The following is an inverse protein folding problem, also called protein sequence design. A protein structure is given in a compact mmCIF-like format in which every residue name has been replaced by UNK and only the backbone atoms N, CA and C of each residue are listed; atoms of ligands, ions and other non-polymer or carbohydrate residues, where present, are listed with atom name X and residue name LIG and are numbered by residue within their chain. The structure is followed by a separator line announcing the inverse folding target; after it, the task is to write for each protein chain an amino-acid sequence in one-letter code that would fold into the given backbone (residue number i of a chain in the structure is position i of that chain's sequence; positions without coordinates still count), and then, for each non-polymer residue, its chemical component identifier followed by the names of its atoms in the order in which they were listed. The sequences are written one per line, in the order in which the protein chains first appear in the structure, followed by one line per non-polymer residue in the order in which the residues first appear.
data_IF_122508639716
#
_entry.id   IF_122508639716
#
_cell.length_a   1.000
_cell.length_b   1.000
_cell.length_c   1.000
_cell.angle_alpha   90.00
_cell.angle_beta   90.00
_cell.angle_gamma   90.00
#
_symmetry.space_group_name_H-M   'P 1'
#
loop_
_entity.id
_entity.type
_entity.pdbx_description
1 polymer ?
#
# COMPACT_ATOMS: atom_id res chain seq x y z
N UNK A 1 -13.00 46.02 -2.04
CA UNK A 1 -14.72 45.59 -2.07
C UNK A 1 -14.32 44.48 -1.49
N UNK A 2 -14.99 44.46 -0.27
CA UNK A 2 -15.44 43.57 1.09
C UNK A 2 -16.37 43.02 0.67
N UNK A 3 -16.68 41.83 1.22
CA UNK A 3 -17.40 40.88 1.28
C UNK A 3 -17.37 40.01 2.43
N UNK A 4 -17.79 39.55 3.62
CA UNK A 4 -17.57 38.69 4.66
C UNK A 4 -18.73 37.32 4.18
N UNK A 5 -18.26 36.06 3.85
CA UNK A 5 -19.40 34.78 3.94
C UNK A 5 -19.48 34.62 5.56
N UNK A 6 -20.21 34.72 6.26
CA UNK A 6 -20.74 34.17 7.69
C UNK A 6 -21.31 33.23 7.23
N UNK A 7 -20.79 32.10 7.96
CA UNK A 7 -21.26 30.40 8.15
C UNK A 7 -22.43 30.34 9.38
N UNK A 8 -23.27 30.11 9.41
CA UNK A 8 -24.72 29.88 10.09
C UNK A 8 -24.37 28.56 10.12
N UNK A 9 -24.11 28.05 11.29
CA UNK A 9 -24.53 26.76 11.82
C UNK A 9 -24.91 26.62 13.65
N UNK A 10 -26.33 26.51 13.05
CA UNK A 10 -27.40 26.44 14.48
C UNK A 10 -28.87 25.34 13.91
N UNK A 11 -29.12 24.81 14.48
CA UNK A 11 -30.48 24.12 14.59
C UNK A 11 -30.85 23.13 13.63
N UNK A 12 -30.61 21.65 14.23
CA UNK A 12 -31.44 20.74 14.22
C UNK A 12 -31.12 19.42 15.34
N UNK A 13 -31.42 20.45 16.27
CA UNK A 13 -31.79 18.87 17.40
C UNK A 13 -32.70 19.55 18.33
N UNK A 14 -34.08 18.33 17.72
CA UNK A 14 -35.32 18.65 18.79
C UNK A 14 -36.13 18.35 17.26
N UNK A 15 -36.64 16.87 17.94
CA UNK A 15 -37.76 15.89 17.92
C UNK A 15 -37.89 14.35 18.13
N UNK A 16 -37.70 13.98 19.31
CA UNK A 16 -38.02 12.39 18.86
C UNK A 16 -38.52 12.46 20.81
N UNK A 17 -39.64 12.40 21.30
CA UNK A 17 -39.74 12.66 22.38
C UNK A 17 -41.67 12.53 22.37
N UNK A 18 -42.46 11.33 22.88
CA UNK A 18 -43.95 11.52 23.10
C UNK A 18 -44.51 10.26 21.66
N UNK A 19 -44.61 9.19 22.02
CA UNK A 19 -45.61 8.38 22.37
C UNK A 19 -45.28 7.21 22.90
N UNK A 20 -46.08 7.00 23.84
CA UNK A 20 -46.55 5.56 24.90
C UNK A 20 -48.12 6.26 25.15
N UNK A 21 -48.93 5.57 24.83
CA UNK A 21 -50.56 6.20 25.10
C UNK A 21 -50.70 4.07 26.08
N UNK A 22 -51.28 4.74 26.95
CA UNK A 22 -52.34 3.75 27.99
C UNK A 22 -53.07 2.64 27.22
N UNK A 23 -52.52 1.77 28.01
CA UNK A 23 -53.86 0.44 28.31
C UNK A 23 -53.94 -0.26 29.20
N UNK A 24 -54.99 0.11 30.15
CA UNK A 24 -55.62 -0.40 30.44
C UNK A 24 -56.13 -1.52 31.90
N UNK A 25 -56.11 -1.13 32.74
CA UNK A 25 -56.18 -1.81 34.09
C UNK A 25 -57.96 -2.15 33.95
N UNK A 26 -57.50 -3.36 34.45
CA UNK A 26 -58.67 -4.43 35.03
C UNK A 26 -58.75 -5.41 36.32
N UNK A 27 -58.95 -5.01 37.30
CA UNK A 27 -58.96 -5.23 38.43
C UNK A 27 -59.84 -6.76 38.47
N UNK A 28 -58.90 -7.56 38.84
CA UNK A 28 -60.10 -8.92 40.05
C UNK A 28 -59.01 -9.94 40.75
N UNK A 29 -59.46 -9.90 41.82
CA UNK A 29 -59.76 -10.90 42.95
C UNK A 29 -58.65 -11.65 43.40
N UNK A 30 -59.05 -11.10 45.14
CA UNK A 30 -57.62 -11.53 46.07
C UNK A 30 -58.39 -13.30 46.37
N UNK A 31 -57.18 -13.71 46.60
CA UNK A 31 -57.29 -14.99 47.80
C UNK A 31 -55.86 -15.13 48.14
N UNK A 32 -56.47 -14.89 49.50
CA UNK A 32 -54.72 -14.77 50.59
C UNK A 32 -54.31 -16.47 51.11
N UNK A 33 -53.23 -16.62 50.73
CA UNK A 33 -52.51 -18.03 50.93
C UNK A 33 -51.50 -17.61 51.66
N UNK A 34 -50.86 -17.74 52.62
CA UNK A 34 -49.79 -17.94 53.99
C UNK A 34 -48.86 -19.18 53.46
N UNK A 35 -47.61 -18.87 52.91
CA UNK A 35 -46.76 -19.98 52.57
C UNK A 35 -45.86 -19.24 52.92
N UNK A 36 -44.76 -19.63 53.81
CA UNK A 36 -43.60 -18.89 54.15
C UNK A 36 -42.65 -19.83 53.37
N UNK A 37 -42.52 -19.15 52.23
CA UNK A 37 -41.01 -19.63 51.27
C UNK A 37 -39.76 -18.84 51.76
N UNK A 38 -38.97 -19.25 52.19
CA UNK A 38 -37.40 -18.79 52.32
C UNK A 38 -37.21 -18.30 51.31
N UNK A 39 -36.81 -17.51 50.70
CA UNK A 39 -36.18 -17.19 49.64
C UNK A 39 -35.29 -16.61 49.34
N UNK A 40 -34.25 -18.49 49.37
CA UNK A 40 -32.85 -17.62 49.24
C UNK A 40 -32.60 -16.42 47.99
N UNK A 41 -32.14 -15.84 47.86
CA UNK A 41 -31.91 -15.01 47.13
C UNK A 41 -30.27 -15.77 46.22
N UNK A 42 -29.77 -16.33 45.83
CA UNK A 42 -29.23 -16.36 44.93
C UNK A 42 -28.58 -15.35 44.53
N UNK A 43 -27.33 -14.55 45.26
CA UNK A 43 -27.12 -13.72 44.44
C UNK A 43 -26.19 -14.26 43.08
N UNK A 44 -26.77 -14.49 41.91
CA UNK A 44 -25.93 -14.24 40.94
C UNK A 44 -25.02 -13.65 40.82
N UNK A 45 -23.72 -14.31 41.04
CA UNK A 45 -22.86 -13.01 40.32
C UNK A 45 -23.03 -12.51 39.11
N UNK A 46 -23.18 -10.89 39.35
CA UNK A 46 -22.54 -10.25 37.71
C UNK A 46 -21.44 -10.31 37.26
N UNK A 47 -21.75 -11.19 36.29
CA UNK A 47 -20.24 -11.28 35.63
C UNK A 47 -20.06 -10.26 34.84
N UNK A 48 -19.59 -9.16 35.80
CA UNK A 48 -19.21 -7.83 35.62
C UNK A 48 -18.22 -8.05 34.84
N UNK A 49 -18.40 -7.32 33.77
CA UNK A 49 -17.05 -7.04 32.39
C UNK A 49 -15.38 -7.16 32.86
N UNK A 50 -14.72 -8.24 33.41
CA UNK A 50 -13.60 -8.33 33.81
C UNK A 50 -13.00 -7.37 33.06
N UNK A 51 -12.60 -5.95 33.69
CA UNK A 51 -11.96 -5.20 33.03
C UNK A 51 -10.50 -5.12 33.46
N UNK A 52 -8.93 -4.60 33.01
CA UNK A 52 -7.94 -4.49 33.34
C UNK A 52 -7.74 -2.79 32.95
N UNK A 53 -6.41 -2.38 33.33
CA UNK A 53 -6.10 -0.63 33.01
C UNK A 53 -4.63 -1.28 32.16
N UNK A 54 -4.13 0.00 31.24
CA UNK A 54 -3.03 -0.38 30.29
C UNK A 54 -2.21 1.07 30.76
N UNK A 55 -1.15 1.03 31.26
CA UNK A 55 -0.18 2.36 32.21
C UNK A 55 1.05 2.00 30.63
N UNK A 56 1.25 2.97 30.01
CA UNK A 56 2.43 2.92 28.97
C UNK A 56 2.98 4.41 29.58
N UNK A 57 4.54 4.15 28.65
CA UNK A 57 5.67 5.23 28.44
C UNK A 57 5.76 5.41 27.32
N UNK A 58 5.92 6.92 26.45
CA UNK A 58 6.60 6.54 25.03
C UNK A 58 7.67 7.73 25.32
N UNK A 59 9.08 6.76 25.17
CA UNK A 59 10.17 7.70 25.06
C UNK A 59 10.90 7.70 23.09
N UNK A 60 11.71 8.23 23.29
CA UNK A 60 12.41 8.17 21.94
C UNK A 60 13.79 8.83 22.21
N UNK A 61 14.69 8.23 21.21
CA UNK A 61 16.50 8.21 21.39
C UNK A 61 16.56 9.41 19.94
N UNK A 62 17.18 10.52 20.18
CA UNK A 62 17.49 10.63 19.03
C UNK A 62 18.92 10.87 18.78
N UNK A 63 19.23 10.51 17.34
CA UNK A 63 20.80 10.07 16.71
C UNK A 63 21.56 10.45 17.53
N UNK A 64 21.55 11.77 18.10
CA UNK A 64 22.44 12.54 18.96
C UNK A 64 22.29 12.91 19.93
N UNK A 65 21.39 12.42 20.83
CA UNK A 65 21.03 12.84 22.07
C UNK A 65 20.82 11.81 23.09
N UNK A 66 20.17 12.07 23.73
CA UNK A 66 19.39 11.38 25.12
C UNK A 66 18.01 10.90 24.89
N UNK A 67 17.76 10.05 25.87
CA UNK A 67 16.01 10.02 25.75
C UNK A 67 15.66 10.44 26.18
N UNK A 68 14.46 10.62 25.37
CA UNK A 68 13.82 11.91 25.83
C UNK A 68 11.98 11.44 25.72
N UNK A 69 11.30 12.10 26.50
CA UNK A 69 9.61 11.79 26.36
C UNK A 69 9.09 12.34 25.78
N UNK A 70 8.38 11.80 24.54
CA UNK A 70 7.07 11.89 23.81
C UNK A 70 5.99 12.33 24.41
N UNK A 71 5.87 14.26 24.21
CA UNK A 71 5.03 14.15 25.04
C UNK A 71 3.76 14.98 23.76
N UNK A 72 2.65 14.94 24.39
CA UNK A 72 1.55 15.07 23.68
C UNK A 72 0.94 14.46 22.41
N UNK A 73 1.48 13.26 22.57
CA UNK A 73 1.95 12.05 20.93
C UNK A 73 -0.36 11.62 21.20
N UNK A 74 -0.45 11.35 20.25
CA UNK A 74 -1.80 10.59 20.28
C UNK A 74 -1.55 8.95 20.06
N UNK A 75 -1.67 8.25 20.77
CA UNK A 75 -1.82 7.44 20.76
C UNK A 75 -3.15 6.25 20.33
N UNK A 76 -3.46 4.89 19.84
CA UNK A 76 -4.28 4.13 19.52
C UNK A 76 -4.82 3.23 20.32
N UNK A 77 -5.24 2.67 20.68
CA UNK A 77 -5.66 0.79 21.65
C UNK A 77 -7.10 0.22 20.06
N UNK A 78 -6.37 -0.53 19.39
CA UNK A 78 -6.65 -1.45 18.64
C UNK A 78 -6.90 -2.78 19.17
N UNK A 79 -8.29 -3.33 18.48
CA UNK A 79 -8.12 -4.09 18.36
C UNK A 79 -7.43 -5.64 17.79
N UNK A 80 -7.16 -5.05 16.94
CA UNK A 80 -6.16 -6.13 15.78
C UNK A 80 -4.47 -4.88 15.42
N UNK A 81 -3.74 -5.49 14.91
CA UNK A 81 -2.56 -4.97 14.61
C UNK A 81 -2.49 -4.01 13.60
N UNK A 82 -1.84 -2.73 13.58
CA UNK A 82 -2.40 -2.18 12.38
C UNK A 82 -1.59 -2.44 11.25
N UNK A 83 -0.27 -3.50 11.30
CA UNK A 83 -0.07 -4.26 9.71
C UNK A 83 -0.96 -4.85 9.43
N UNK A 84 -1.58 -5.67 10.58
CA UNK A 84 -2.56 -6.82 9.86
C UNK A 84 -4.08 -6.26 9.43
N UNK A 85 -4.06 -5.20 9.84
CA UNK A 85 -5.38 -4.10 9.39
C UNK A 85 -4.80 -3.40 8.25
N UNK A 86 -3.52 -3.16 8.03
CA UNK A 86 -3.10 -2.24 6.42
C UNK A 86 -3.13 -3.49 5.44
N UNK A 87 -2.87 -5.09 5.81
CA UNK A 87 -2.90 -6.26 5.05
C UNK A 87 -4.13 -6.31 4.67
N UNK A 88 -5.34 -6.25 5.38
CA UNK A 88 -6.68 -6.73 4.63
C UNK A 88 -6.58 -5.70 4.30
N UNK A 89 -6.66 -4.18 4.56
CA UNK A 89 -7.20 -2.91 3.48
C UNK A 89 -5.99 -3.05 1.79
N UNK A 90 -5.30 -4.08 1.98
CA UNK A 90 -4.42 -3.84 1.10
C UNK A 90 -5.30 -5.21 -0.20
N UNK A 91 -5.48 -6.08 0.63
CA UNK A 91 -6.57 -7.41 -0.10
C UNK A 91 -7.43 -6.50 -1.28
N UNK A 92 -8.21 -5.10 -1.01
CA UNK A 92 -9.03 -4.62 -1.37
C UNK A 92 -8.72 -3.68 -2.68
N UNK A 93 -7.07 -3.49 -2.61
CA UNK A 93 -6.60 -3.13 -3.63
C UNK A 93 -5.35 -4.23 -4.54
N UNK A 94 -5.81 -4.68 -5.17
CA UNK A 94 -5.17 -5.65 -5.77
C UNK A 94 -3.91 -5.13 -6.88
N UNK A 95 -2.74 -5.16 -6.52
CA UNK A 95 -2.06 -4.77 -7.55
C UNK A 95 -2.38 -4.45 -9.32
N UNK A 96 -1.67 -3.21 -9.87
CA UNK A 96 -2.00 -3.19 -10.95
C UNK A 96 -1.62 -5.05 -12.16
N UNK A 97 -2.53 -5.17 -12.89
CA UNK A 97 -2.37 -6.21 -13.25
C UNK A 97 -1.00 -5.59 -14.57
N UNK A 98 -0.19 -6.45 -15.34
CA UNK A 98 0.47 -5.76 -15.56
C UNK A 98 0.47 -6.55 -17.51
N UNK A 99 -0.42 -7.17 -17.47
CA UNK A 99 -0.31 -7.61 -18.62
C UNK A 99 -1.70 -7.33 -19.42
N UNK A 100 -2.64 -6.38 -18.45
CA UNK A 100 -3.63 -5.94 -18.95
C UNK A 100 -3.25 -4.99 -19.39
N UNK A 101 -2.43 -3.99 -18.91
CA UNK A 101 -1.00 -2.96 -18.96
C UNK A 101 -0.85 -2.77 -20.20
N UNK A 102 -0.22 -3.97 -20.50
CA UNK A 102 0.57 -4.10 -21.66
C UNK A 102 -0.23 -4.24 -22.88
N UNK A 103 -1.31 -4.63 -22.69
CA UNK A 103 -2.46 -4.95 -23.96
C UNK A 103 -3.42 -3.42 -24.55
N UNK A 104 -3.15 -2.62 -23.19
CA UNK A 104 -3.66 -1.57 -23.60
C UNK A 104 -2.63 -0.36 -24.49
N UNK A 105 -1.17 -0.78 -24.53
CA UNK A 105 -0.23 0.22 -24.92
C UNK A 105 -0.57 0.11 -26.79
N UNK A 106 -0.11 1.26 -27.16
CA UNK A 106 0.15 1.38 -29.22
C UNK A 106 1.11 0.86 -28.77
N UNK A 107 1.49 -0.37 -29.32
CA UNK A 107 2.90 -1.03 -29.96
C UNK A 107 2.65 -2.59 -30.16
N UNK A 108 3.27 -2.68 -31.21
CA UNK A 108 3.27 -3.72 -31.99
C UNK A 108 3.02 -5.01 -31.15
N UNK A 109 2.55 -5.82 -31.29
CA UNK A 109 2.56 -7.19 -30.73
C UNK A 109 3.95 -7.78 -30.47
N UNK A 110 4.35 -7.80 -31.28
CA UNK A 110 6.35 -8.63 -31.29
C UNK A 110 6.11 -7.93 -29.52
N UNK A 111 6.29 -6.51 -29.58
CA UNK A 111 6.87 -5.21 -28.43
C UNK A 111 5.88 -6.16 -27.00
N UNK A 112 4.53 -6.24 -27.53
CA UNK A 112 3.46 -6.77 -26.30
C UNK A 112 3.77 -8.17 -25.47
N UNK A 113 4.43 -9.01 -26.60
CA UNK A 113 4.47 -10.16 -26.45
C UNK A 113 5.93 -10.55 -25.56
N UNK A 114 7.12 -9.62 -26.31
CA UNK A 114 8.18 -9.52 -25.61
C UNK A 114 8.40 -8.88 -24.26
N UNK A 115 7.32 -8.19 -23.83
CA UNK A 115 7.03 -6.98 -22.38
C UNK A 115 6.58 -8.23 -21.47
N UNK A 116 5.42 -9.03 -21.92
CA UNK A 116 4.89 -9.96 -21.44
C UNK A 116 5.69 -10.85 -20.49
N UNK A 117 6.47 -11.41 -21.86
CA UNK A 117 7.63 -12.87 -21.66
C UNK A 117 8.30 -12.15 -20.50
N UNK A 118 9.10 -11.35 -20.52
CA UNK A 118 10.20 -10.40 -19.80
C UNK A 118 9.53 -9.93 -18.36
N UNK A 119 8.18 -9.69 -18.15
CA UNK A 119 7.39 -9.26 -17.14
C UNK A 119 8.18 -7.75 -17.09
N UNK A 120 8.54 -7.01 -18.03
CA UNK A 120 8.84 -5.77 -18.06
C UNK A 120 8.61 -4.56 -18.94
N UNK A 121 8.40 -3.55 -18.30
CA UNK A 121 7.83 -2.62 -19.14
C UNK A 121 8.99 -0.97 -19.59
N UNK A 122 10.27 -0.78 -19.20
CA UNK A 122 10.93 0.03 -19.05
C UNK A 122 11.89 -0.49 -20.44
N UNK A 123 11.79 0.43 -21.18
CA UNK A 123 12.33 0.93 -22.69
C UNK A 123 13.53 1.61 -22.66
N UNK A 124 14.38 2.11 -21.39
CA UNK A 124 15.29 2.41 -21.35
C UNK A 124 15.90 2.25 -19.85
N UNK A 125 17.42 2.97 -20.07
CA UNK A 125 18.35 2.54 -19.04
C UNK A 125 19.52 1.10 -19.25
N UNK A 126 20.23 0.80 -18.60
CA UNK A 126 21.66 -0.18 -19.08
C UNK A 126 20.16 -1.83 -18.81
N UNK A 127 19.98 -1.83 -17.77
CA UNK A 127 18.95 -2.83 -17.23
C UNK A 127 18.25 -3.19 -18.67
N UNK A 128 17.57 -2.08 -19.52
CA UNK A 128 16.63 -2.49 -20.33
C UNK A 128 17.82 -3.40 -21.88
N UNK A 129 19.06 -2.80 -22.15
CA UNK A 129 20.49 -2.81 -22.83
C UNK A 129 20.77 -4.46 -22.34
N UNK A 130 20.95 -4.87 -21.54
CA UNK A 130 21.34 -6.04 -20.79
C UNK A 130 20.25 -7.01 -21.28
N UNK A 131 18.90 -7.21 -20.79
CA UNK A 131 18.26 -7.71 -21.05
C UNK A 131 17.39 -7.81 -22.32
N UNK A 132 18.14 -6.79 -23.36
CA UNK A 132 17.22 -7.26 -24.76
C UNK A 132 18.68 -8.36 -25.53
N UNK A 133 17.85 -9.11 -25.53
CA UNK A 133 18.90 -10.45 -26.39
C UNK A 133 18.83 -9.77 -28.17
N UNK A 134 20.69 -10.51 -28.75
CA UNK A 134 20.01 -10.66 -30.06
C UNK A 134 19.38 -10.63 -30.81
N UNK A 135 18.40 -11.54 -30.79
CA UNK A 135 17.15 -12.31 -31.57
C UNK A 135 16.11 -11.10 -31.11
N UNK A 136 16.13 -10.87 -30.07
CA UNK A 136 14.99 -9.74 -29.80
C UNK A 136 15.05 -7.99 -30.60
N UNK A 137 15.96 -8.09 -30.54
CA UNK A 137 16.37 -6.73 -32.13
C UNK A 137 15.39 -6.85 -32.78
N UNK A 138 16.13 -7.91 -33.26
CA UNK A 138 15.45 -8.45 -35.23
C UNK A 138 14.20 -8.92 -34.44
N UNK A 139 13.41 -8.76 -33.99
CA UNK A 139 12.15 -9.74 -33.71
C UNK A 139 11.39 -8.91 -33.46
N UNK A 140 11.78 -7.63 -32.61
CA UNK A 140 10.58 -6.71 -31.92
C UNK A 140 10.81 -5.74 -33.08
N UNK A 141 9.79 -5.03 -34.04
CA UNK A 141 9.70 -4.20 -34.94
C UNK A 141 10.57 -2.62 -34.41
N UNK A 142 9.91 -2.11 -32.85
CA UNK A 142 10.45 -1.16 -32.31
C UNK A 142 12.05 -1.29 -32.28
N UNK A 143 12.37 -2.27 -31.91
CA UNK A 143 13.92 -2.90 -31.38
C UNK A 143 14.80 -2.40 -32.40
N UNK A 144 14.04 -3.23 -33.59
CA UNK A 144 14.97 -2.99 -34.91
C UNK A 144 15.08 -1.36 -35.28
N UNK A 145 14.25 -0.73 -35.35
CA UNK A 145 13.77 0.77 -35.98
C UNK A 145 15.09 1.67 -34.95
N UNK A 146 14.74 1.46 -33.60
CA UNK A 146 15.73 1.91 -32.45
C UNK A 146 17.25 1.50 -32.95
N UNK A 147 17.54 0.41 -33.21
CA UNK A 147 18.95 0.02 -33.22
C UNK A 147 19.13 0.44 -34.31
N UNK A 148 18.74 0.10 -35.74
CA UNK A 148 19.33 1.31 -36.73
C UNK A 148 19.17 2.42 -36.85
N UNK A 149 18.41 3.13 -36.59
CA UNK A 149 18.77 4.70 -36.24
C UNK A 149 19.99 4.77 -34.48
N UNK A 150 19.99 4.08 -34.18
CA UNK A 150 21.23 4.73 -32.71
C UNK A 150 22.44 4.43 -33.69
N UNK A 151 23.18 5.18 -34.05
CA UNK A 151 24.28 4.74 -35.10
C UNK A 151 25.95 4.16 -34.98
N UNK A 152 25.79 3.38 -33.21
CA UNK A 152 26.89 2.57 -33.07
C UNK A 152 26.90 1.90 -33.74
N UNK A 153 26.33 0.75 -34.07
CA UNK A 153 26.15 -0.55 -35.00
C UNK A 153 26.39 -0.57 -36.31
N UNK A 154 24.78 0.27 -36.69
CA UNK A 154 24.46 0.23 -38.39
C UNK A 154 25.54 1.23 -39.36
N UNK A 155 26.19 2.36 -38.62
CA UNK A 155 27.04 3.05 -39.33
C UNK A 155 28.58 2.33 -39.13
N UNK A 156 28.40 1.00 -38.91
CA UNK A 156 29.84 0.28 -39.01
C UNK A 156 30.06 -0.44 -40.44
N UNK A 157 31.59 -0.36 -41.01
CA UNK A 157 31.65 -1.06 -42.09
C UNK A 157 31.36 -2.33 -42.52
N UNK A 158 31.23 -3.37 -41.51
CA UNK A 158 31.12 -4.64 -41.14
C UNK A 158 29.87 -4.96 -40.97
N UNK A 159 29.07 -3.82 -40.88
CA UNK A 159 27.38 -3.76 -40.59
C UNK A 159 27.02 -4.71 -41.95
N UNK A 160 26.21 -5.89 -41.45
CA UNK A 160 25.06 -6.44 -42.97
C UNK A 160 24.49 -5.59 -43.74
N UNK A 161 24.72 -6.13 -44.99
CA UNK A 161 23.92 -5.35 -45.84
C UNK A 161 23.19 -6.37 -46.36
N UNK A 162 21.79 -5.70 -46.44
CA UNK A 162 20.78 -6.29 -47.10
C UNK A 162 21.01 -6.30 -48.71
N UNK A 163 20.61 -7.19 -49.31
CA UNK A 163 20.86 -7.68 -50.29
C UNK A 163 19.51 -8.23 -51.01
N UNK A 164 17.82 -7.37 -50.48
CA UNK A 164 16.89 -7.36 -51.25
C UNK A 164 16.41 -5.38 -51.14
N UNK A 165 15.27 -5.34 -51.89
CA UNK A 165 15.05 -4.20 -52.18
C UNK A 165 13.10 -4.15 -51.60
N UNK A 166 12.67 -3.66 -51.01
CA UNK A 166 11.21 -3.76 -50.90
C UNK A 166 10.28 -3.65 -51.57
N UNK A 167 10.35 -3.01 -52.86
CA UNK A 167 9.89 -3.22 -54.22
C UNK A 167 10.02 -5.15 -54.62
N UNK A 168 10.99 -5.68 -54.55
CA UNK A 168 11.10 -7.31 -54.48
C UNK A 168 9.98 -7.91 -53.59
N UNK A 169 9.67 -7.38 -52.29
CA UNK A 169 8.30 -7.93 -52.38
C UNK A 169 6.74 -8.51 -52.77
N UNK A 170 6.91 -7.38 -53.41
CA UNK A 170 5.75 -7.87 -54.22
C UNK A 170 6.49 -8.60 -55.93
N UNK A 171 7.75 -8.08 -56.32
CA UNK A 171 7.70 -8.88 -57.71
C UNK A 171 7.68 -10.42 -57.68
N UNK A 172 8.65 -10.65 -56.35
CA UNK A 172 9.13 -12.10 -56.26
C UNK A 172 9.39 -12.28 -54.34
N UNK A 173 8.17 -12.47 -53.76
CA UNK A 173 7.62 -12.74 -52.32
C UNK A 173 8.89 -13.87 -51.86
N UNK A 174 9.01 -14.55 -52.61
CA UNK A 174 9.78 -16.02 -51.87
C UNK A 174 11.22 -15.41 -51.99
N UNK A 175 11.78 -15.20 -53.13
CA UNK A 175 12.98 -15.12 -52.94
C UNK A 175 13.03 -13.78 -51.90
N UNK A 176 12.50 -12.19 -51.57
CA UNK A 176 12.79 -11.50 -50.64
C UNK A 176 12.14 -12.35 -49.12
N UNK A 177 12.03 -13.48 -48.78
CA UNK A 177 11.32 -13.86 -47.55
C UNK A 177 12.92 -14.55 -47.15
N UNK A 178 13.36 -15.34 -48.07
CA UNK A 178 14.22 -15.58 -47.96
C UNK A 178 16.01 -14.85 -47.78
N UNK A 179 15.57 -13.72 -48.88
CA UNK A 179 16.86 -12.61 -48.53
C UNK A 179 17.14 -11.41 -47.12
N UNK A 180 15.69 -11.55 -47.07
CA UNK A 180 15.23 -10.99 -45.40
C UNK A 180 15.59 -11.59 -44.58
N UNK A 181 15.38 -12.96 -44.42
CA UNK A 181 15.55 -14.02 -43.36
C UNK A 181 17.43 -13.93 -43.00
N UNK A 182 17.87 -14.04 -44.31
CA UNK A 182 19.35 -14.15 -44.03
C UNK A 182 20.17 -13.26 -43.75
N UNK A 183 19.66 -11.90 -43.99
CA UNK A 183 19.69 -10.28 -42.98
C UNK A 183 19.55 -10.53 -41.66
N UNK A 184 18.56 -11.03 -41.49
CA UNK A 184 18.12 -10.48 -39.99
C UNK A 184 18.98 -11.93 -39.05
N UNK A 185 19.62 -13.04 -39.69
CA UNK A 185 20.63 -13.86 -38.98
C UNK A 185 21.56 -12.96 -39.14
N UNK A 186 22.04 -12.47 -40.21
CA UNK A 186 22.97 -11.99 -40.14
C UNK A 186 23.38 -10.80 -39.15
N UNK A 187 22.53 -10.23 -39.25
CA UNK A 187 22.46 -8.70 -37.75
C UNK A 187 22.36 -9.15 -36.58
N UNK A 188 21.42 -10.40 -36.35
CA UNK A 188 21.60 -10.77 -35.00
C UNK A 188 22.99 -11.71 -34.59
N UNK A 189 23.54 -11.96 -36.02
CA UNK A 189 25.24 -12.58 -35.43
C UNK A 189 26.03 -11.18 -35.33
N UNK A 190 25.78 -10.41 -36.39
CA UNK A 190 26.75 -8.74 -35.84
C UNK A 190 26.24 -8.65 -33.82
N UNK A 191 25.21 -8.27 -33.93
CA UNK A 191 25.03 -7.83 -32.69
C UNK A 191 25.40 -9.25 -31.34
N UNK A 192 25.58 -10.14 -31.73
CA UNK A 192 26.22 -11.41 -30.85
C UNK A 192 27.58 -11.15 -30.74
N UNK A 193 28.09 -10.80 -31.93
CA UNK A 193 29.85 -10.21 -32.05
C UNK A 193 30.07 -9.46 -31.31
N UNK A 194 29.33 -7.77 -31.58
CA UNK A 194 29.00 -6.50 -31.07
C UNK A 194 28.22 -6.12 -30.03
N UNK A 195 28.30 -6.88 -28.69
CA UNK A 195 27.19 -6.47 -27.75
C UNK A 195 26.96 -5.36 -27.71
N UNK A 196 28.11 -4.13 -27.68
CA UNK A 196 27.90 -2.45 -27.60
C UNK A 196 27.42 -2.04 -28.93
N UNK A 197 26.86 -2.66 -29.79
CA UNK A 197 26.71 -2.06 -30.91
C UNK A 197 24.79 -1.46 -30.87
N UNK A 198 24.82 -2.22 -29.79
CA UNK A 198 23.19 -1.93 -28.99
C UNK A 198 23.13 -0.57 -28.15
N UNK A 199 24.27 -0.35 -27.62
CA UNK A 199 24.29 1.26 -27.14
C UNK A 199 23.94 2.63 -28.09
N UNK A 200 22.74 3.05 -26.69
CA UNK A 200 22.05 4.54 -27.72
C UNK A 200 20.70 3.96 -28.22
N UNK A 201 20.76 2.40 -28.71
CA UNK A 201 19.17 2.10 -29.02
C UNK A 201 17.75 2.35 -27.51
N UNK A 202 18.31 2.84 -26.85
CA UNK A 202 17.14 2.81 -24.98
C UNK A 202 16.80 4.86 -25.87
N UNK A 203 17.94 4.73 -26.41
CA UNK A 203 17.05 6.86 -26.50
C UNK A 203 16.15 6.58 -27.73
N UNK A 204 16.35 5.86 -28.51
CA UNK A 204 15.14 6.16 -29.39
C UNK A 204 13.81 5.30 -29.24
N UNK A 205 14.17 4.77 -27.81
CA UNK A 205 12.88 4.41 -27.35
C UNK A 205 11.98 5.25 -26.85
N UNK A 206 12.57 6.54 -26.22
CA UNK A 206 12.15 7.18 -25.18
C UNK A 206 10.51 7.17 -25.01
N UNK A 207 10.58 7.83 -26.18
CA UNK A 207 8.94 8.24 -26.51
C UNK A 207 8.08 7.07 -26.58
N UNK A 208 8.62 5.99 -26.71
CA UNK A 208 7.91 4.81 -26.62
C UNK A 208 7.83 4.28 -25.41
N UNK A 209 8.30 4.70 -23.95
CA UNK A 209 8.39 3.89 -22.87
C UNK A 209 7.44 3.77 -22.03
N UNK A 210 6.74 2.86 -21.70
CA UNK A 210 5.24 3.12 -20.47
C UNK A 210 5.50 2.96 -19.38
N UNK A 211 7.22 2.63 -18.53
CA UNK A 211 7.26 2.59 -17.66
C UNK A 211 6.89 3.91 -16.54
N UNK A 212 6.99 5.24 -16.92
CA UNK A 212 6.55 6.20 -16.31
C UNK A 212 4.90 6.50 -16.06
N UNK A 213 4.24 6.10 -17.06
CA UNK A 213 2.88 5.49 -17.15
C UNK A 213 2.58 4.01 -16.13
N UNK A 214 3.10 3.12 -16.10
CA UNK A 214 3.63 1.65 -15.24
C UNK A 214 3.20 2.37 -14.02
N UNK A 215 4.33 3.46 -13.85
CA UNK A 215 4.71 3.31 -12.40
C UNK A 215 3.96 4.37 -11.69
N UNK A 216 3.04 5.65 -12.32
CA UNK A 216 2.37 6.43 -11.92
C UNK A 216 0.85 5.58 -11.06
N UNK A 217 0.68 4.54 -12.57
CA UNK A 217 -0.25 3.09 -12.09
C UNK A 217 -0.30 2.68 -10.51
N UNK A 218 0.88 1.76 -10.21
CA UNK A 218 0.94 1.72 -9.70
C UNK A 218 1.43 2.33 -8.38
N UNK A 219 1.82 3.59 -8.29
CA UNK A 219 1.98 4.21 -7.14
C UNK A 219 0.91 5.24 -6.62
N UNK A 220 -0.53 5.12 -7.31
CA UNK A 220 -1.54 5.44 -6.39
C UNK A 220 -2.25 4.46 -5.48
N UNK A 221 -2.01 3.32 -5.67
CA UNK A 221 -2.38 2.22 -4.69
C UNK A 221 -1.71 2.58 -3.28
N UNK A 222 -0.70 2.74 -2.97
CA UNK A 222 -0.03 2.68 -1.84
C UNK A 222 -0.99 3.58 -0.66
N UNK A 223 -1.37 4.89 -1.12
CA UNK A 223 -2.16 6.13 -0.32
C UNK A 223 -3.46 5.53 -0.02
N UNK A 224 -4.15 4.83 -1.17
CA UNK A 224 -5.73 4.37 -1.11
C UNK A 224 -5.41 3.31 -0.34
N UNK A 225 -4.29 2.28 -0.48
CA UNK A 225 -4.46 1.18 1.16
C UNK A 225 -4.48 2.07 2.52
N UNK A 226 -3.28 3.07 2.28
CA UNK A 226 -2.73 3.48 3.83
C UNK A 226 -4.50 4.34 4.39
N UNK A 227 -4.81 5.02 3.16
CA UNK A 227 -6.59 5.76 3.65
C UNK A 227 -7.31 4.72 3.95
N UNK A 228 -7.20 3.40 3.40
CA UNK A 228 -8.34 2.43 4.05
C UNK A 228 -8.03 1.95 5.37
N UNK A 229 -6.70 1.54 5.63
CA UNK A 229 -6.26 1.10 7.09
C UNK A 229 -6.35 1.79 7.89
N UNK A 230 -5.95 3.15 7.64
CA UNK A 230 -6.84 3.92 9.01
C UNK A 230 -8.04 3.71 8.88
N UNK A 231 -8.72 4.09 7.89
CA UNK A 231 -10.53 3.84 7.85
C UNK A 231 -10.85 2.74 8.92
N UNK A 232 -10.45 1.24 8.58
CA UNK A 232 -10.65 0.42 9.40
C UNK A 232 -9.88 0.70 10.80
N UNK A 233 -8.84 0.71 11.08
CA UNK A 233 -8.48 1.21 12.11
C UNK A 233 -9.79 1.86 13.37
N UNK A 234 -9.44 2.84 13.13
CA UNK A 234 -10.74 3.97 13.25
C UNK A 234 -12.20 3.23 13.56
N UNK A 235 -12.83 3.03 12.67
CA UNK A 235 -14.05 2.21 12.40
C UNK A 235 -14.73 1.06 12.98
N UNK A 236 -13.95 -0.13 12.33
CA UNK A 236 -13.80 -1.43 12.88
C UNK A 236 -13.19 -2.09 14.11
N UNK A 237 -11.64 -1.64 14.15
CA UNK A 237 -10.59 -1.88 15.17
C UNK A 237 -10.64 -0.84 16.44
N UNK A 238 -11.31 0.37 16.42
CA UNK A 238 -10.87 1.25 17.34
C UNK A 238 -11.57 0.37 18.76
N UNK A 239 -11.08 0.63 19.49
CA UNK A 239 -11.20 0.19 21.10
C UNK A 239 -11.07 1.47 21.54
N UNK A 240 -9.77 2.11 22.21
CA UNK A 240 -9.89 3.80 22.62
C UNK A 240 -8.73 4.47 22.28
N UNK A 241 -8.84 6.16 22.64
CA UNK A 241 -7.81 6.83 22.03
C UNK A 241 -6.91 7.38 23.72
N UNK A 242 -6.34 8.03 23.42
CA UNK A 242 -5.03 8.42 24.55
C UNK A 242 -4.15 9.12 23.83
N UNK A 243 -3.66 10.02 24.79
CA UNK A 243 -2.64 10.93 24.74
C UNK A 243 -1.21 10.83 25.28
N UNK A 244 -0.13 10.81 25.12
CA UNK A 244 0.87 11.03 26.49
C UNK A 244 1.05 12.48 27.14
N UNK A 245 1.19 12.78 28.02
CA UNK A 245 1.42 13.88 28.69
C UNK A 245 2.91 14.43 28.72
N UNK A 246 3.29 15.25 29.67
CA UNK A 246 4.35 16.08 29.53
C UNK A 246 5.33 15.42 29.99
N UNK A 247 5.54 14.35 30.45
CA UNK A 247 6.15 13.38 31.22
C UNK A 247 6.42 12.37 30.32
N UNK A 248 5.74 11.95 28.98
CA UNK A 248 5.35 10.79 28.06
C UNK A 248 4.64 9.96 28.62
N UNK A 249 3.35 9.83 29.29
CA UNK A 249 3.23 9.00 30.36
C UNK A 249 1.73 9.01 29.85
N UNK A 250 0.88 7.86 29.87
CA UNK A 250 -0.85 7.74 29.60
C UNK A 250 -0.91 6.87 30.18
N UNK A 251 -2.43 6.70 30.44
CA UNK A 251 -3.46 5.62 31.30
C UNK A 251 -4.32 4.93 31.03
N UNK A 252 -5.21 4.18 30.51
CA UNK A 252 -6.43 3.94 30.40
C UNK A 252 -7.09 3.10 31.48
N UNK A 253 -8.09 2.48 31.80
CA UNK A 253 -8.74 2.03 32.11
C UNK A 253 -9.82 1.63 31.32
N UNK A 254 -10.73 0.16 32.28
CA UNK A 254 -11.98 -0.51 31.77
C UNK A 254 -11.96 -0.77 30.74
N UNK A 255 -10.57 -1.41 30.28
CA UNK A 255 -10.86 -2.23 29.04
C UNK A 255 -10.37 -3.75 29.43
N UNK A 256 -11.49 -4.55 28.51
CA UNK A 256 -12.06 -5.58 28.87
C UNK A 256 -10.56 -6.88 28.44
N UNK A 257 -10.35 -7.69 29.58
CA UNK A 257 -9.51 -9.09 29.04
C UNK A 257 -9.30 -9.41 28.18
N UNK A 258 -8.04 -9.53 27.11
CA UNK A 258 -8.20 -9.66 25.81
C UNK A 258 -6.42 -8.95 25.59
N UNK A 259 -6.05 -9.76 23.95
CA UNK A 259 -5.11 -8.79 23.56
C UNK A 259 -5.39 -7.64 22.36
N UNK A 260 -4.40 -6.72 22.75
CA UNK A 260 -5.11 -5.36 21.70
C UNK A 260 -3.32 -4.70 21.40
N UNK A 261 -3.15 -3.76 20.67
CA UNK A 261 -2.02 -3.32 20.34
C UNK A 261 -2.38 -1.59 20.53
N UNK A 262 -1.10 -1.04 21.29
CA UNK A 262 -0.89 0.05 21.18
C UNK A 262 -0.39 0.57 19.91
N UNK A 263 -0.65 1.73 18.98
CA UNK A 263 -0.69 1.97 17.10
C UNK A 263 -0.44 3.64 17.98
N UNK A 264 0.46 3.85 17.20
CA UNK A 264 0.43 5.09 16.43
C UNK A 264 -0.26 5.71 14.60
N UNK A 265 -0.41 4.53 14.17
CA UNK A 265 -1.11 4.66 13.09
C UNK A 265 -0.14 4.65 12.03
N UNK A 266 0.21 5.67 11.19
CA UNK A 266 0.93 6.59 10.35
C UNK A 266 1.52 7.50 10.71
N UNK A 267 0.73 8.08 12.49
CA UNK A 267 1.64 9.16 12.95
C UNK A 267 3.21 9.12 13.77
N UNK A 268 4.14 9.70 13.11
CA UNK A 268 5.49 9.67 13.69
C UNK A 268 5.32 10.24 14.89
N UNK A 269 6.43 10.33 15.62
CA UNK A 269 6.99 11.26 17.34
C UNK A 269 7.90 11.87 16.34
N UNK A 270 8.12 13.17 16.96
CA UNK A 270 9.52 13.96 16.46
C UNK A 270 10.14 13.84 17.63
N UNK A 271 11.76 13.81 17.87
CA UNK A 271 12.32 13.74 18.73
C UNK A 271 13.97 13.74 18.29
N UNK A 272 13.92 15.16 17.95
CA UNK A 272 15.31 15.41 17.31
C UNK A 272 15.27 15.32 15.69
N UNK A 273 16.15 14.38 15.08
CA UNK A 273 15.92 13.76 14.55
C UNK A 273 15.31 12.44 13.93
N UNK A 274 15.01 11.94 15.40
CA UNK A 274 13.89 10.42 15.37
C UNK A 274 12.76 10.69 15.08
N UNK A 275 12.47 9.59 14.50
CA UNK A 275 10.74 9.58 13.76
C UNK A 275 10.15 8.49 14.05
N UNK A 276 10.28 7.84 15.27
CA UNK A 276 9.78 6.74 15.51
C UNK A 276 7.85 6.31 15.63
N UNK A 277 7.74 5.24 14.96
CA UNK A 277 6.10 4.81 14.77
C UNK A 277 6.30 3.41 15.57
N UNK A 278 4.66 3.27 16.35
CA UNK A 278 4.46 2.47 17.12
C UNK A 278 3.22 1.61 16.37
N UNK A 279 3.39 -0.16 16.94
CA UNK A 279 2.07 -0.71 17.12
C UNK A 279 2.33 -1.95 17.71
N UNK A 280 2.65 -1.73 19.13
CA UNK A 280 3.02 -2.79 19.98
C UNK A 280 1.81 -3.50 20.75
N UNK A 281 1.87 -5.33 20.36
CA UNK A 281 0.72 -5.39 21.02
C UNK A 281 1.18 -5.40 23.11
N UNK A 282 -0.14 -5.84 23.77
CA UNK A 282 -0.47 -5.61 24.93
C UNK A 282 -1.71 -6.51 25.38
N UNK A 283 -1.42 -7.28 26.22
CA UNK A 283 -2.24 -8.13 26.77
C UNK A 283 -2.66 -7.87 28.29
N UNK A 284 -4.15 -7.31 28.40
CA UNK A 284 -4.93 -6.54 29.40
C UNK A 284 -5.49 -7.82 30.15
N UNK A 285 -5.33 -7.86 31.45
CA UNK A 285 -6.00 -8.90 32.25
C UNK A 285 -6.73 -8.22 32.63
N UNK A 286 -7.92 -9.15 33.60
CA UNK A 286 -8.49 -8.97 34.53
C UNK A 286 -7.93 -8.37 35.93
N UNK A 287 -8.62 -7.19 36.17
CA UNK A 287 -8.36 -6.31 37.72
C UNK A 287 -6.98 -6.32 37.69
N UNK A 288 -5.91 -6.50 36.76
CA UNK A 288 -4.46 -6.15 36.75
C UNK A 288 -4.13 -4.83 35.27
N UNK A 289 -3.32 -4.06 36.17
CA UNK A 289 -2.89 -3.04 35.02
C UNK A 289 -1.77 -3.90 34.52
N UNK A 290 -2.06 -3.65 32.93
CA UNK A 290 -0.71 -3.84 31.82
C UNK A 290 0.05 -2.50 31.31
N UNK A 291 1.75 -2.94 31.73
CA UNK A 291 2.70 -1.77 31.53
C UNK A 291 3.11 -1.89 30.43
N UNK A 292 3.41 -0.96 29.64
CA UNK A 292 3.93 -0.77 28.21
C UNK A 292 4.98 0.76 28.60
N UNK A 293 6.06 0.16 27.65
CA UNK A 293 7.13 1.08 27.11
C UNK A 293 7.11 1.18 25.52
N UNK A 294 7.07 2.18 25.32
CA UNK A 294 7.17 2.80 23.75
C UNK A 294 8.80 3.23 23.84
N UNK A 295 9.45 2.82 22.97
CA UNK A 295 11.10 3.07 22.44
C UNK A 295 11.67 3.22 21.39
N UNK A 296 12.58 3.53 21.02
CA UNK A 296 13.34 3.22 19.60
C UNK A 296 13.48 1.80 19.55
N UNK A 297 13.20 1.00 20.48
CA UNK A 297 13.40 -0.88 20.26
C UNK A 297 12.92 -1.75 19.92
N UNK A 298 11.58 -1.30 20.34
CA UNK A 298 10.38 -1.44 19.57
C UNK A 298 9.75 -0.54 18.75
N UNK A 299 10.12 0.26 17.85
CA UNK A 299 9.07 1.29 16.53
C UNK A 299 9.59 0.82 15.67
N UNK A 300 8.46 0.68 14.71
CA UNK A 300 8.60 0.23 13.11
C UNK A 300 9.64 0.76 12.57
N UNK A 301 10.77 0.71 12.57
CA UNK A 301 11.37 0.70 11.15
C UNK A 301 10.63 1.26 9.91
N UNK A 302 11.32 2.31 9.72
CA UNK A 302 11.08 2.77 8.29
C UNK A 302 11.33 2.07 7.21
N UNK A 303 10.95 1.91 6.13
CA UNK A 303 11.60 1.15 5.07
C UNK A 303 12.26 2.06 4.61
N UNK A 304 14.29 1.29 4.54
CA UNK A 304 14.82 1.83 4.06
C UNK A 304 14.44 3.06 3.02
N UNK A 305 14.76 4.38 2.89
CA UNK A 305 14.73 4.79 1.75
C UNK A 305 15.30 4.39 0.93
N UNK A 306 15.51 3.90 -0.17
CA UNK A 306 16.10 3.21 -1.19
C UNK A 306 16.32 4.74 -1.99
N UNK A 307 17.48 5.91 -2.00
CA UNK A 307 17.53 6.62 -2.73
C UNK A 307 18.18 6.25 -4.07
#
# INVERSE_FOLDING_TARGET
VRHPLRFRAETQYRAFAMRFRRLGIRKVGIIALLGAAATVLAVAPRAGAQTGSIQFEVRATPVSGVEEPVRGFPLFLLSKSFEDITKEAAAAYPPPDMGAFIDKLDASKELKAWMKKNRWVQLSGEDFLEKVKPADVVAVPEFYSAYLQSSSGAASLDFPKAKFKPVDKTKDPAKYERLSAEYHEAVEHYIEQNPQSKDGMDLSLVDQDPSAQWQALTAKRDPEIRRRAIELAQSKYFVARMQTDLQGQGSIGGIRAGTYWLSSLELSAQVGDAHPRWDVPVTVRAGQTAHVVLSNVNAIQAPASSF
#
